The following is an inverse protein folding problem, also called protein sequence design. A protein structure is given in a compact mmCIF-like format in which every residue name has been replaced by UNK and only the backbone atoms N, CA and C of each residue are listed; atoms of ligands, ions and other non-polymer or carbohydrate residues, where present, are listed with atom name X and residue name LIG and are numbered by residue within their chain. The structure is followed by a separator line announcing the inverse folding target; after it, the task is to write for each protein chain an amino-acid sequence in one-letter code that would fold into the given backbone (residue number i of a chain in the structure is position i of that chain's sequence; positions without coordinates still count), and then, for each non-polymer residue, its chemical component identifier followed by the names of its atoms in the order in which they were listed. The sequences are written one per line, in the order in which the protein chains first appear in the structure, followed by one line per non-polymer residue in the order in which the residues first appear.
data_IF_370318807236
#
_entry.id   IF_370318807236
#
_cell.length_a   1.000
_cell.length_b   1.000
_cell.length_c   1.000
_cell.angle_alpha   90.00
_cell.angle_beta   90.00
_cell.angle_gamma   90.00
#
_symmetry.space_group_name_H-M   'P 1'
#
loop_
_entity.id
_entity.type
_entity.pdbx_description
1 polymer ?
#
# COMPACT_ATOMS: atom_id res chain seq x y z
N UNK A 1 -26.91 -43.06 -52.13
CA UNK A 1 -25.44 -43.56 -52.23
C UNK A 1 -24.79 -42.80 -50.88
N UNK A 2 -24.62 -43.53 -49.80
CA UNK A 2 -23.79 -44.84 -49.33
C UNK A 2 -22.35 -44.58 -49.33
N UNK A 3 -21.96 -44.27 -47.88
CA UNK A 3 -20.80 -44.72 -46.48
C UNK A 3 -20.52 -46.37 -47.23
N UNK A 4 -19.21 -47.14 -46.89
CA UNK A 4 -19.12 -47.09 -45.10
C UNK A 4 -17.97 -46.44 -45.09
N UNK A 5 -16.98 -47.12 -44.35
CA UNK A 5 -17.63 -47.74 -42.48
C UNK A 5 -16.17 -48.03 -42.21
N UNK A 6 -15.95 -47.66 -41.07
CA UNK A 6 -15.60 -48.50 -39.37
C UNK A 6 -14.70 -48.86 -38.76
N UNK A 7 -14.12 -48.77 -38.09
CA UNK A 7 -13.01 -49.39 -37.06
C UNK A 7 -12.40 -48.83 -35.78
N UNK A 8 -13.01 -49.03 -34.75
CA UNK A 8 -12.06 -49.19 -33.60
C UNK A 8 -12.21 -50.80 -33.13
N UNK A 9 -11.56 -51.18 -32.39
CA UNK A 9 -11.60 -51.00 -30.48
C UNK A 9 -10.61 -51.42 -29.60
N UNK A 10 -10.85 -50.69 -28.63
CA UNK A 10 -10.30 -51.73 -27.21
C UNK A 10 -9.15 -51.80 -26.61
N UNK A 11 -9.15 -51.13 -25.52
CA UNK A 11 -8.96 -51.64 -24.22
C UNK A 11 -7.86 -52.23 -23.39
N UNK A 12 -7.13 -52.15 -22.67
CA UNK A 12 -6.55 -52.44 -21.45
C UNK A 12 -6.21 -51.48 -20.54
N UNK A 13 -6.14 -50.63 -19.21
CA UNK A 13 -6.20 -51.89 -17.79
C UNK A 13 -4.76 -52.33 -17.32
N UNK A 14 -4.46 -51.69 -16.61
CA UNK A 14 -3.41 -52.09 -15.22
C UNK A 14 -2.93 -50.40 -14.29
N UNK A 15 -3.03 -50.54 -13.47
CA UNK A 15 -2.82 -51.14 -12.25
C UNK A 15 -1.56 -50.68 -11.66
N UNK A 16 -1.44 -50.04 -10.60
CA UNK A 16 -0.67 -49.53 -9.51
C UNK A 16 -0.66 -48.86 -8.50
N UNK A 17 -1.84 -49.78 -7.64
CA UNK A 17 -2.03 -49.62 -6.57
C UNK A 17 -0.58 -49.76 -5.47
N UNK A 18 -0.08 -48.77 -4.45
CA UNK A 18 0.83 -49.10 -3.59
C UNK A 18 0.81 -47.66 -2.82
N UNK A 19 -0.44 -47.72 -2.02
CA UNK A 19 0.62 -47.72 -0.31
C UNK A 19 1.20 -46.46 0.33
N UNK A 20 0.95 -46.03 1.31
CA UNK A 20 1.27 -45.93 2.37
C UNK A 20 0.49 -45.37 3.44
N UNK A 21 -0.41 -46.24 4.36
CA UNK A 21 -1.21 -45.87 5.28
C UNK A 21 0.17 -45.45 6.34
N UNK A 22 -0.18 -44.85 7.62
CA UNK A 22 0.14 -44.51 8.60
C UNK A 22 1.36 -44.17 9.28
N UNK A 23 1.54 -44.02 10.66
CA UNK A 23 1.34 -43.68 11.75
C UNK A 23 1.97 -43.06 13.02
N UNK A 24 0.86 -42.31 13.61
CA UNK A 24 1.97 -41.54 14.34
C UNK A 24 2.79 -42.60 15.91
N UNK A 25 3.56 -41.83 16.28
CA UNK A 25 3.65 -42.72 17.76
C UNK A 25 3.77 -42.35 18.75
N UNK A 26 2.38 -42.26 19.64
CA UNK A 26 2.30 -41.79 20.86
C UNK A 26 3.40 -42.84 21.28
N UNK A 27 3.98 -42.26 22.29
CA UNK A 27 4.84 -42.76 23.30
C UNK A 27 5.25 -42.09 24.91
N UNK A 28 4.19 -42.80 25.84
CA UNK A 28 3.98 -42.84 27.09
C UNK A 28 4.31 -44.27 27.88
N UNK A 29 5.27 -44.10 28.54
CA UNK A 29 4.41 -44.73 29.88
C UNK A 29 4.90 -44.00 31.40
N UNK A 30 3.54 -43.91 31.76
CA UNK A 30 3.97 -44.30 33.45
C UNK A 30 5.03 -44.19 34.96
N UNK A 31 4.47 -42.75 35.20
CA UNK A 31 4.96 -43.15 36.43
C UNK A 31 6.10 -43.52 37.46
N UNK A 32 6.90 -42.55 38.14
CA UNK A 32 7.33 -42.46 39.48
C UNK A 32 7.14 -41.03 40.05
N UNK A 33 6.35 -41.20 41.20
CA UNK A 33 6.35 -39.97 42.31
C UNK A 33 7.11 -39.77 43.04
N UNK A 34 8.23 -39.15 43.18
CA UNK A 34 9.35 -39.00 43.93
C UNK A 34 8.45 -37.22 44.56
N UNK A 35 8.35 -37.15 45.80
CA UNK A 35 7.48 -36.02 46.41
C UNK A 35 9.13 -35.36 46.85
N UNK A 36 9.99 -34.43 46.08
CA UNK A 36 10.20 -33.59 46.58
C UNK A 36 10.02 -32.58 47.54
N UNK A 37 10.34 -32.44 48.79
CA UNK A 37 9.59 -31.66 49.68
C UNK A 37 10.05 -29.79 49.13
N UNK A 38 9.79 -28.93 49.44
CA UNK A 38 10.34 -27.38 48.61
C UNK A 38 11.10 -26.69 49.92
N UNK A 39 12.37 -26.69 49.61
CA UNK A 39 13.32 -26.30 50.59
C UNK A 39 12.43 -24.44 51.06
N UNK A 40 12.14 -23.94 52.48
CA UNK A 40 11.85 -22.97 52.79
C UNK A 40 12.90 -21.81 52.44
N UNK A 41 12.36 -21.25 51.67
CA UNK A 41 13.56 -19.60 51.24
C UNK A 41 12.35 -18.71 49.92
N UNK A 42 11.37 -18.30 50.80
CA UNK A 42 11.15 -17.31 49.84
C UNK A 42 11.65 -15.93 49.25
N UNK A 43 12.77 -16.27 48.45
CA UNK A 43 12.90 -15.51 47.35
C UNK A 43 12.16 -14.81 46.70
N UNK A 44 11.33 -13.58 46.19
CA UNK A 44 10.58 -12.80 45.47
C UNK A 44 10.89 -12.97 44.34
N UNK A 45 10.73 -14.13 43.63
CA UNK A 45 10.97 -13.81 42.19
C UNK A 45 10.63 -12.97 41.48
N UNK A 46 10.89 -12.05 40.81
CA UNK A 46 10.63 -10.45 40.46
C UNK A 46 9.69 -11.32 38.90
N UNK A 47 8.76 -11.95 38.54
CA UNK A 47 7.93 -12.04 37.46
C UNK A 47 7.11 -10.32 37.51
N UNK A 48 7.57 -9.54 37.08
CA UNK A 48 7.44 -8.35 36.69
C UNK A 48 6.99 -8.87 34.96
N UNK A 49 6.56 -9.20 34.74
CA UNK A 49 6.15 -9.80 33.14
C UNK A 49 6.11 -8.51 32.70
N UNK A 50 6.87 -8.90 31.39
CA UNK A 50 6.97 -8.15 30.04
C UNK A 50 5.76 -7.55 29.10
N UNK A 51 4.92 -6.47 30.24
CA UNK A 51 3.84 -5.92 29.84
C UNK A 51 3.98 -5.13 28.81
N UNK A 52 3.48 -5.89 27.24
CA UNK A 52 3.79 -4.92 26.26
C UNK A 52 3.19 -3.57 26.39
N UNK A 53 4.11 -2.82 26.33
CA UNK A 53 3.85 -1.62 26.63
C UNK A 53 2.94 -0.92 25.31
N UNK A 54 1.54 -0.99 26.11
CA UNK A 54 -0.08 -0.32 24.71
C UNK A 54 0.47 1.01 25.31
N UNK A 55 1.49 1.85 23.82
CA UNK A 55 2.15 2.81 23.25
C UNK A 55 0.36 3.65 23.58
N UNK A 56 0.26 4.95 24.41
CA UNK A 56 -0.63 5.58 24.17
C UNK A 56 -0.56 6.24 23.25
N UNK A 57 -1.45 6.36 21.95
CA UNK A 57 -1.73 6.75 21.04
C UNK A 57 -1.90 8.75 20.87
N UNK A 58 -2.71 8.90 22.44
CA UNK A 58 -2.90 10.18 22.59
C UNK A 58 -1.73 10.67 23.87
N UNK A 59 -0.79 11.84 23.07
CA UNK A 59 -0.10 12.44 24.20
C UNK A 59 -0.72 13.88 25.07
N UNK A 60 -1.72 14.35 24.43
CA UNK A 60 -2.15 15.61 24.71
C UNK A 60 -1.44 16.86 24.61
N UNK A 61 -0.07 16.70 24.11
CA UNK A 61 0.81 17.82 23.57
C UNK A 61 0.48 18.55 22.69
N UNK A 62 -0.39 17.96 21.80
CA UNK A 62 -0.94 19.23 20.69
C UNK A 62 -2.45 19.91 20.81
N UNK A 63 -2.75 19.72 22.40
CA UNK A 63 -4.14 20.36 22.26
C UNK A 63 -4.04 22.13 22.32
N UNK A 64 -2.80 22.82 22.29
CA UNK A 64 -2.81 24.09 22.26
C UNK A 64 -2.98 24.80 20.83
N UNK A 65 -2.85 23.57 19.52
CA UNK A 65 -3.21 23.97 18.17
C UNK A 65 -1.02 23.77 17.86
N UNK A 66 -0.26 22.99 18.23
CA UNK A 66 0.88 23.04 18.03
C UNK A 66 1.47 21.48 17.66
N UNK A 67 2.46 21.51 17.04
CA UNK A 67 2.86 19.78 17.20
C UNK A 67 4.16 19.54 16.72
N UNK A 68 4.70 18.36 16.77
CA UNK A 68 6.35 18.34 16.78
C UNK A 68 6.29 17.58 15.01
N UNK A 69 8.02 18.27 14.98
CA UNK A 69 8.25 18.12 13.83
C UNK A 69 9.67 17.01 13.70
N UNK A 70 9.64 16.24 12.67
CA UNK A 70 11.13 15.41 12.92
C UNK A 70 12.46 16.21 13.34
N UNK A 71 13.25 16.03 13.93
CA UNK A 71 14.09 17.10 14.49
C UNK A 71 14.10 17.48 15.89
N UNK A 72 12.58 17.65 16.28
CA UNK A 72 11.83 18.56 17.51
C UNK A 72 11.72 19.81 17.75
N UNK A 73 11.80 20.55 16.49
CA UNK A 73 11.23 21.78 16.50
C UNK A 73 9.73 21.39 16.49
N UNK A 74 8.98 22.53 16.80
CA UNK A 74 7.71 22.89 16.90
C UNK A 74 6.70 24.05 16.11
N UNK A 75 6.03 23.96 15.31
CA UNK A 75 5.33 24.66 14.66
C UNK A 75 3.36 24.28 15.16
N UNK A 76 3.10 24.89 14.41
CA UNK A 76 1.54 25.46 14.29
C UNK A 76 0.82 23.73 13.30
N UNK A 77 -0.20 23.10 13.72
CA UNK A 77 -0.73 21.95 12.99
C UNK A 77 -1.52 23.10 11.68
N UNK A 78 -1.56 23.94 11.25
CA UNK A 78 -1.85 24.89 10.09
C UNK A 78 -0.48 25.07 9.42
N UNK A 79 0.82 24.75 9.92
CA UNK A 79 2.01 25.55 9.04
C UNK A 79 2.00 24.61 7.91
N UNK A 80 2.54 25.25 6.72
CA UNK A 80 2.43 24.51 5.18
C UNK A 80 2.99 23.51 5.41
N UNK A 81 4.22 22.88 6.09
CA UNK A 81 4.88 21.87 6.07
C UNK A 81 4.01 21.06 7.05
N UNK A 82 3.08 21.36 8.26
CA UNK A 82 2.14 19.75 7.82
C UNK A 82 1.28 20.01 7.29
N UNK A 83 0.44 20.96 7.10
CA UNK A 83 -0.21 20.66 5.81
C UNK A 83 0.15 19.33 4.49
N UNK A 84 1.30 19.69 3.90
CA UNK A 84 2.06 19.07 2.95
C UNK A 84 2.19 17.84 3.46
N UNK A 85 2.74 17.10 4.69
CA UNK A 85 2.82 15.56 4.59
C UNK A 85 1.42 14.72 5.23
N UNK A 86 0.40 16.03 6.02
CA UNK A 86 -0.97 15.75 6.04
C UNK A 86 -2.12 15.29 4.82
N UNK A 87 -1.45 16.17 3.64
CA UNK A 87 -1.99 15.74 2.12
C UNK A 87 -1.44 14.44 1.94
N UNK A 88 -0.32 14.24 2.02
CA UNK A 88 0.17 12.48 1.30
C UNK A 88 -0.14 11.56 2.26
N UNK A 89 -0.66 11.94 3.65
CA UNK A 89 -1.29 10.78 4.68
C UNK A 89 -2.56 10.57 3.78
N UNK A 90 -3.35 11.95 3.74
CA UNK A 90 -4.69 11.87 3.35
C UNK A 90 -5.04 10.80 2.22
N UNK A 91 -3.93 10.98 0.74
CA UNK A 91 -3.30 9.91 -0.46
C UNK A 91 -3.63 9.06 0.36
N UNK A 92 -2.73 8.53 0.86
CA UNK A 92 -1.96 7.38 1.65
C UNK A 92 -3.64 6.36 2.15
N UNK A 93 -4.47 7.01 2.51
CA UNK A 93 -5.61 6.58 3.12
C UNK A 93 -6.41 6.23 2.03
N UNK A 94 -6.54 6.98 0.79
CA UNK A 94 -7.49 7.12 -0.18
C UNK A 94 -7.17 5.92 -1.16
N UNK A 95 -6.16 5.71 -0.93
CA UNK A 95 -5.32 4.40 -1.94
C UNK A 95 -5.64 3.41 -0.94
N UNK A 96 -5.40 3.54 0.18
CA UNK A 96 -6.22 2.33 0.92
C UNK A 96 -7.66 1.87 0.73
N UNK A 97 -8.53 2.65 0.38
CA UNK A 97 -10.11 2.45 -0.41
C UNK A 97 -9.82 2.31 -1.28
N UNK A 98 -9.22 2.51 -2.60
CA UNK A 98 -8.97 1.79 -3.77
C UNK A 98 -8.59 0.50 -4.02
N UNK A 99 -7.50 -0.07 -2.81
CA UNK A 99 -7.15 -1.44 -2.51
C UNK A 99 -8.47 -1.80 -2.00
N UNK A 100 -8.66 -1.12 -1.33
CA UNK A 100 -10.57 -2.35 -0.83
C UNK A 100 -11.55 -2.36 -1.70
N UNK A 101 -11.57 -1.66 -2.67
CA UNK A 101 -12.36 -1.20 -3.33
C UNK A 101 -12.62 -2.76 -4.55
N UNK A 102 -11.32 -3.73 -4.19
CA UNK A 102 -11.54 -5.13 -5.15
C UNK A 102 -10.35 -4.49 -6.56
N UNK A 103 -9.50 -4.07 -6.87
CA UNK A 103 -9.24 -4.16 -8.37
C UNK A 103 -8.37 -5.35 -8.75
N UNK A 104 -7.59 -5.54 -9.51
CA UNK A 104 -6.89 -6.71 -10.19
C UNK A 104 -5.49 -6.82 -9.33
N UNK A 105 -5.42 -8.07 -9.05
CA UNK A 105 -3.76 -8.40 -8.25
C UNK A 105 -2.74 -7.21 -8.93
N UNK A 106 -2.83 -7.05 -10.06
CA UNK A 106 -1.53 -6.34 -10.69
C UNK A 106 -1.61 -4.88 -10.12
N UNK A 107 -2.66 -4.51 -10.12
CA UNK A 107 -3.07 -2.70 -9.83
C UNK A 107 -2.91 -2.90 -7.81
N UNK A 108 -3.05 -4.19 -7.52
CA UNK A 108 -3.45 -3.85 -5.85
C UNK A 108 -1.89 -3.99 -5.47
N UNK A 109 -0.87 -4.96 -6.33
CA UNK A 109 0.38 -4.38 -5.44
C UNK A 109 0.79 -3.27 -5.97
N UNK A 110 0.61 -2.79 -7.05
CA UNK A 110 1.10 -1.27 -7.05
C UNK A 110 0.67 -0.25 -6.09
N UNK A 111 -0.34 -0.27 -5.57
CA UNK A 111 -1.13 0.54 -5.01
C UNK A 111 -0.57 0.40 -3.48
N UNK A 112 -0.18 -1.00 -3.00
CA UNK A 112 0.48 -1.35 -2.02
C UNK A 112 2.22 -0.76 -1.61
N UNK A 113 2.46 -0.90 -3.30
CA UNK A 113 3.82 -0.46 -3.43
C UNK A 113 4.11 1.14 -3.10
N UNK A 114 2.56 2.09 -4.10
CA UNK A 114 2.78 3.20 -3.60
C UNK A 114 2.28 3.82 -1.81
N UNK A 115 1.71 3.23 -1.25
CA UNK A 115 1.34 3.19 0.22
C UNK A 115 2.82 3.29 1.21
N UNK A 116 3.63 2.34 1.24
CA UNK A 116 4.89 2.58 1.47
C UNK A 116 5.39 3.29 0.88
N UNK A 117 5.44 3.82 -0.56
CA UNK A 117 6.63 4.76 -0.93
C UNK A 117 5.81 6.31 -0.10
N UNK A 118 4.50 6.30 -0.17
CA UNK A 118 4.17 7.56 0.49
C UNK A 118 4.38 7.98 1.82
N UNK A 119 4.60 6.73 2.48
CA UNK A 119 4.88 6.93 4.24
C UNK A 119 6.69 7.47 3.89
N UNK A 120 7.48 6.87 3.47
CA UNK A 120 8.49 7.83 2.94
C UNK A 120 8.59 9.28 2.83
N UNK A 121 7.67 9.42 1.55
CA UNK A 121 8.09 11.09 0.85
C UNK A 121 7.00 12.00 2.47
N UNK A 122 6.35 11.29 3.50
CA UNK A 122 5.80 11.55 3.86
C UNK A 122 6.55 12.36 5.74
N UNK A 123 8.06 10.90 5.16
CA UNK A 123 8.73 11.16 6.73
C UNK A 123 9.33 12.05 5.51
N UNK A 124 9.82 12.52 4.50
CA UNK A 124 10.44 13.02 4.01
C UNK A 124 10.07 14.51 4.11
N UNK A 125 9.24 14.64 4.56
CA UNK A 125 8.27 16.29 4.54
C UNK A 125 8.53 16.62 5.70
N UNK A 126 8.55 15.80 6.50
CA UNK A 126 7.93 15.74 7.60
C UNK A 126 9.50 16.21 8.63
N UNK A 127 10.60 16.04 7.79
CA UNK A 127 12.50 16.28 8.31
C UNK A 127 13.00 17.86 7.90
N UNK A 128 12.57 18.67 8.79
CA UNK A 128 13.21 20.33 7.46
C UNK A 128 14.12 20.45 7.20
N UNK A 129 15.38 19.58 7.97
CA UNK A 129 17.19 19.91 8.27
C UNK A 129 17.01 18.76 7.51
N UNK A 130 18.34 19.14 6.26
CA UNK A 130 18.96 18.58 5.21
C UNK A 130 20.26 17.35 6.02
N UNK A 131 20.05 17.80 7.29
CA UNK A 131 21.55 16.88 8.21
C UNK A 131 20.64 15.51 8.74
N UNK A 132 19.33 16.36 9.47
CA UNK A 132 18.67 14.97 9.93
C UNK A 132 18.27 13.98 8.82
N UNK A 133 18.03 14.48 7.25
CA UNK A 133 18.07 13.73 6.68
C UNK A 133 18.93 12.73 5.42
N UNK A 134 20.30 13.40 6.54
CA UNK A 134 21.20 12.62 5.65
C UNK A 134 22.23 11.29 6.74
N UNK A 135 21.12 11.28 7.95
CA UNK A 135 21.57 10.08 8.81
C UNK A 135 21.44 8.82 8.31
N UNK A 136 21.11 8.99 6.93
CA UNK A 136 20.58 7.52 6.22
C UNK A 136 19.55 6.43 6.70
N UNK A 137 18.57 7.23 7.41
CA UNK A 137 17.37 6.62 8.36
C UNK A 137 16.35 6.91 7.16
N UNK A 138 15.88 8.21 6.71
CA UNK A 138 15.17 8.40 5.94
C UNK A 138 14.81 8.60 4.45
N UNK A 139 14.01 7.65 3.55
CA UNK A 139 14.01 7.40 2.28
C UNK A 139 13.50 8.57 1.59
N UNK A 140 14.12 8.66 0.45
CA UNK A 140 13.58 10.01 -0.57
C UNK A 140 12.95 9.73 -1.75
N UNK A 141 12.17 10.41 -1.74
CA UNK A 141 11.98 10.59 -3.35
C UNK A 141 13.11 10.62 -4.54
N UNK A 142 13.32 9.90 -4.93
CA UNK A 142 14.86 9.87 -6.32
C UNK A 142 14.56 9.65 -7.83
N UNK A 143 15.13 9.99 -8.77
CA UNK A 143 14.70 10.02 -10.09
C UNK A 143 14.72 8.49 -10.50
N UNK A 144 14.60 7.42 -9.97
CA UNK A 144 14.82 6.05 -10.04
C UNK A 144 13.37 5.86 -9.87
N UNK A 145 12.85 6.37 -8.54
CA UNK A 145 11.48 6.21 -8.33
C UNK A 145 9.95 7.03 -9.27
N UNK A 146 10.53 8.29 -9.60
CA UNK A 146 10.16 8.97 -10.89
C UNK A 146 9.66 7.93 -12.00
N UNK A 147 10.98 7.60 -12.48
CA UNK A 147 11.07 6.77 -13.51
C UNK A 147 10.26 5.25 -13.41
N UNK A 148 10.12 4.94 -12.34
CA UNK A 148 9.54 3.41 -12.15
C UNK A 148 7.70 4.11 -12.19
N UNK A 149 7.31 4.83 -11.92
CA UNK A 149 5.90 5.05 -12.16
C UNK A 149 5.80 5.88 -13.69
N UNK A 150 6.60 6.15 -14.49
CA UNK A 150 7.17 6.57 -15.77
C UNK A 150 6.55 4.93 -16.47
N UNK A 151 7.63 3.84 -15.88
CA UNK A 151 7.32 2.71 -16.88
C UNK A 151 5.86 1.64 -16.16
N UNK A 152 5.34 2.22 -15.34
CA UNK A 152 3.90 1.65 -14.66
C UNK A 152 2.98 2.30 -15.60
N UNK A 153 3.10 3.85 -15.64
CA UNK A 153 2.13 4.28 -16.91
C UNK A 153 2.66 3.71 -18.30
N UNK A 154 3.36 3.31 -18.63
CA UNK A 154 4.09 3.20 -20.49
C UNK A 154 3.21 1.66 -20.25
N UNK A 155 3.16 1.00 -19.67
CA UNK A 155 2.54 -0.47 -19.21
C UNK A 155 1.25 -0.52 -19.02
N UNK A 156 0.90 0.06 -18.74
CA UNK A 156 -1.13 0.12 -18.68
C UNK A 156 -1.17 0.56 -19.60
N UNK A 157 -0.64 1.55 -20.76
CA UNK A 157 -1.30 2.64 -21.34
C UNK A 157 -1.46 1.81 -22.55
N UNK A 158 -0.25 1.11 -22.61
CA UNK A 158 0.32 0.09 -24.26
C UNK A 158 -1.08 -0.76 -24.29
N UNK A 159 -2.14 -1.37 -22.84
CA UNK A 159 -3.06 -2.30 -23.03
C UNK A 159 -4.19 -1.39 -22.99
N UNK A 160 -4.47 -0.03 -23.20
CA UNK A 160 -5.44 0.88 -23.09
C UNK A 160 -5.80 0.74 -24.55
N UNK A 161 -7.39 1.17 -24.88
CA UNK A 161 -7.98 1.74 -26.12
C UNK A 161 -7.47 3.56 -25.95
N UNK A 162 -7.17 3.80 -27.46
CA UNK A 162 -6.37 5.32 -26.97
C UNK A 162 -7.91 6.00 -26.69
N UNK A 163 -8.03 7.29 -25.53
CA UNK A 163 -8.23 8.21 -25.27
C UNK A 163 -8.73 9.70 -26.60
N UNK A 164 -10.16 8.94 -26.78
CA UNK A 164 -10.46 10.33 -27.72
C UNK A 164 -11.48 11.36 -26.97
N UNK A 165 -11.44 11.02 -25.91
CA UNK A 165 -12.51 11.96 -25.29
C UNK A 165 -12.06 12.03 -23.91
N UNK A 166 -12.96 12.98 -23.08
CA UNK A 166 -12.83 13.70 -21.53
C UNK A 166 -13.11 12.52 -20.61
N UNK A 167 -12.66 11.95 -19.76
CA UNK A 167 -13.06 10.45 -18.87
C UNK A 167 -14.03 11.09 -17.47
N UNK A 168 -14.94 11.02 -17.33
CA UNK A 168 -16.16 11.36 -16.25
C UNK A 168 -15.57 10.20 -15.18
N UNK A 169 -15.28 10.82 -14.49
CA UNK A 169 -14.31 10.21 -12.94
C UNK A 169 -15.70 9.01 -12.38
N UNK A 170 -15.02 7.90 -12.65
CA UNK A 170 -16.60 6.80 -12.43
C UNK A 170 -16.06 5.49 -13.03
N UNK A 171 -16.96 4.73 -13.23
CA UNK A 171 -16.72 3.16 -14.11
C UNK A 171 -16.93 1.89 -12.70
N UNK A 172 -15.95 1.13 -12.83
CA UNK A 172 -15.96 0.14 -11.31
C UNK A 172 -15.64 0.96 -9.85
N UNK A 173 -15.95 0.24 -9.13
CA UNK A 173 -15.76 0.81 -7.60
C UNK A 173 -13.93 1.18 -7.46
N UNK A 174 -13.18 0.06 -7.58
CA UNK A 174 -11.85 0.38 -7.69
C UNK A 174 -11.42 1.35 -9.31
N UNK A 175 -11.97 1.60 -10.30
CA UNK A 175 -11.62 2.95 -11.09
C UNK A 175 -12.21 4.27 -10.29
N UNK A 176 -13.29 4.12 -9.57
CA UNK A 176 -13.93 5.32 -9.09
C UNK A 176 -13.07 6.07 -7.52
N UNK A 177 -12.48 4.97 -7.33
CA UNK A 177 -11.72 5.22 -5.66
C UNK A 177 -10.34 5.75 -6.31
N UNK A 178 -9.30 4.88 -7.54
CA UNK A 178 -8.31 5.94 -8.45
C UNK A 178 -8.30 6.66 -8.79
N UNK A 179 -9.58 7.31 -9.55
CA UNK A 179 -10.03 8.59 -9.87
C UNK A 179 -9.54 9.54 -8.49
N UNK A 180 -10.74 9.34 -7.61
CA UNK A 180 -10.67 9.98 -5.86
C UNK A 180 -9.43 10.13 -5.82
N UNK A 181 -8.54 9.26 -5.48
CA UNK A 181 -6.87 9.08 -5.24
C UNK A 181 -6.09 10.55 -6.17
N UNK A 182 -6.25 9.93 -7.43
CA UNK A 182 -5.85 11.03 -8.40
C UNK A 182 -6.23 12.77 -7.94
N UNK A 183 -7.17 12.78 -7.72
CA UNK A 183 -7.52 14.53 -7.07
C UNK A 183 -6.87 14.71 -6.17
N UNK A 184 -6.66 13.69 -5.39
CA UNK A 184 -6.11 13.85 -3.51
C UNK A 184 -4.25 14.09 -4.29
N UNK A 185 -4.32 13.35 -5.10
CA UNK A 185 -2.78 13.03 -5.25
C UNK A 185 -2.29 14.98 -5.82
N UNK A 186 -3.16 15.36 -6.67
CA UNK A 186 -2.70 17.12 -7.46
C UNK A 186 -2.76 17.56 -5.89
N UNK A 187 -3.89 17.64 -4.52
CA UNK A 187 -4.03 18.72 -3.74
C UNK A 187 -3.03 18.39 -2.58
N UNK A 188 -2.19 17.30 -2.45
CA UNK A 188 -1.06 16.97 -2.22
C UNK A 188 -0.21 17.65 -2.93
N UNK A 189 0.04 17.60 -4.26
CA UNK A 189 1.08 18.37 -4.52
C UNK A 189 1.12 19.67 -4.89
N UNK A 190 -0.31 20.50 -4.54
CA UNK A 190 -0.55 22.44 -4.57
C UNK A 190 -0.17 22.42 -2.99
N UNK A 191 -0.24 21.42 -2.03
CA UNK A 191 0.37 21.50 -0.77
C UNK A 191 1.89 21.61 -0.38
N UNK A 192 2.48 20.62 -1.27
CA UNK A 192 3.79 20.80 -1.31
C UNK A 192 4.42 21.60 -2.11
N UNK A 193 3.90 22.17 -3.19
CA UNK A 193 4.39 23.45 -3.93
C UNK A 193 3.94 24.87 -2.70
N UNK A 194 2.88 24.69 -2.18
CA UNK A 194 2.76 25.75 -1.47
C UNK A 194 4.26 25.72 -0.40
N UNK A 195 4.66 24.67 0.14
CA UNK A 195 5.26 24.58 1.13
C UNK A 195 6.67 24.72 0.45
N UNK A 196 7.21 24.37 -0.71
CA UNK A 196 8.22 24.69 -1.46
C UNK A 196 8.35 26.29 -1.82
N UNK A 197 7.21 27.10 -1.99
CA UNK A 197 7.39 28.69 -2.06
C UNK A 197 8.08 29.19 -0.83
N UNK A 198 8.34 28.59 0.43
CA UNK A 198 8.96 29.27 1.62
C UNK A 198 9.85 28.64 2.18
N UNK A 199 10.21 27.19 2.29
CA UNK A 199 11.30 26.54 2.84
C UNK A 199 11.73 25.37 1.47
N UNK A 200 12.88 25.22 1.39
CA UNK A 200 13.36 24.30 0.69
C UNK A 200 12.83 22.42 0.94
N UNK A 201 12.30 22.32 -0.55
CA UNK A 201 11.93 20.79 -1.08
C UNK A 201 12.81 20.21 -1.87
N UNK A 202 13.09 18.72 -1.75
CA UNK A 202 13.77 17.97 -2.48
C UNK A 202 12.80 17.59 -3.61
N UNK A 203 12.77 18.77 -5.08
CA UNK A 203 12.40 18.48 -6.57
C UNK A 203 11.44 17.14 -6.92
N UNK A 204 12.26 16.52 -6.35
CA UNK A 204 12.10 14.72 -6.64
C UNK A 204 10.57 14.66 -6.12
N UNK A 205 10.49 14.87 -4.81
CA UNK A 205 9.07 14.82 -4.13
C UNK A 205 7.66 15.45 -5.13
N UNK A 206 8.03 16.74 -5.80
CA UNK A 206 7.04 17.46 -6.48
C UNK A 206 6.74 16.49 -7.97
N UNK A 207 7.92 16.09 -8.59
CA UNK A 207 8.07 15.36 -9.94
C UNK A 207 7.61 14.03 -9.83
N UNK A 208 7.52 13.24 -8.00
CA UNK A 208 7.27 12.26 -8.01
C UNK A 208 5.15 12.15 -7.85
N UNK A 209 4.85 13.13 -7.32
CA UNK A 209 3.52 13.21 -6.66
C UNK A 209 2.70 13.67 -8.17
N UNK A 210 3.39 14.17 -9.13
CA UNK A 210 3.05 14.78 -10.24
C UNK A 210 2.39 13.53 -11.07
N UNK A 211 3.64 13.17 -11.25
CA UNK A 211 3.89 11.74 -11.99
C UNK A 211 3.00 10.40 -11.19
N UNK A 212 2.73 10.49 -9.99
CA UNK A 212 1.76 9.44 -9.24
C UNK A 212 0.27 9.98 -9.81
N UNK A 213 -0.27 11.07 -9.76
CA UNK A 213 -1.41 11.44 -10.30
C UNK A 213 -1.40 11.03 -11.48
N UNK A 214 -0.82 11.29 -12.94
CA UNK A 214 -0.92 10.71 -14.10
C UNK A 214 -1.00 9.46 -14.06
N UNK A 215 -0.20 8.24 -13.43
CA UNK A 215 -0.13 6.68 -12.81
C UNK A 215 -1.53 6.33 -12.18
N UNK A 216 -2.08 7.28 -11.18
CA UNK A 216 -3.64 7.10 -10.54
C UNK A 216 -4.61 7.05 -11.84
N UNK A 217 -4.58 8.24 -12.94
CA UNK A 217 -5.34 8.13 -14.33
C UNK A 217 -5.55 7.04 -14.83
N UNK A 218 -4.02 6.53 -15.07
CA UNK A 218 -3.77 5.56 -16.17
C UNK A 218 -4.28 4.11 -15.64
N UNK A 219 -4.36 4.01 -14.25
CA UNK A 219 -4.74 2.75 -13.29
C UNK A 219 -5.82 2.67 -13.23
N UNK A 220 -6.77 3.69 -13.16
CA UNK A 220 -8.31 3.74 -13.03
C UNK A 220 -8.99 3.58 -14.45
N UNK A 221 -8.44 4.03 -15.16
CA UNK A 221 -8.84 3.09 -16.64
C UNK A 221 -8.36 1.87 -17.30
N UNK A 222 -7.74 1.18 -16.43
CA UNK A 222 -7.38 0.08 -16.95
C UNK A 222 -8.12 -0.82 -15.95
N UNK A 223 -8.62 -0.16 -14.65
CA UNK A 223 -9.46 -1.07 -13.73
C UNK A 223 -11.00 -1.25 -14.29
N UNK A 224 -11.45 -0.14 -15.26
CA UNK A 224 -12.72 -0.06 -16.26
C UNK A 224 -12.71 -1.12 -16.99
N UNK A 225 -11.17 -1.20 -17.80
CA UNK A 225 -10.86 -1.92 -19.09
C UNK A 225 -11.08 -3.62 -18.43
N UNK A 226 -10.09 -3.91 -17.48
CA UNK A 226 -10.27 -4.98 -16.73
C UNK A 226 -11.55 -5.64 -16.50
N UNK A 227 -12.23 -4.82 -16.37
CA UNK A 227 -13.56 -4.76 -15.86
C UNK A 227 -14.86 -5.00 -16.96
N UNK A 228 -14.35 -4.98 -18.55
CA UNK A 228 -15.37 -4.88 -19.28
C UNK A 228 -15.87 -3.59 -19.59
N UNK A 229 -15.85 -2.82 -18.66
CA UNK A 229 -16.60 -1.81 -18.47
C UNK A 229 -16.43 0.19 -19.18
N UNK A 230 -17.33 0.06 -20.41
CA UNK A 230 -16.34 1.01 -20.75
C UNK A 230 -16.13 2.65 -20.17
N UNK A 231 -15.83 3.63 -20.26
CA UNK A 231 -15.11 4.71 -19.93
C UNK A 231 -15.80 5.73 -19.59
N UNK A 232 -16.91 6.07 -18.43
CA UNK A 232 -17.80 7.04 -18.95
C UNK A 232 -17.32 8.46 -19.37
N UNK A 233 -17.51 9.18 -20.55
CA UNK A 233 -17.13 10.38 -21.41
C UNK A 233 -17.90 11.42 -20.99
N UNK A 234 -17.22 12.51 -20.86
CA UNK A 234 -17.89 13.75 -20.84
C UNK A 234 -18.12 14.28 -22.22
N UNK A 235 -19.14 14.70 -22.31
CA UNK A 235 -20.05 15.10 -23.45
C UNK A 235 -20.51 17.15 -23.17
N UNK A 236 -19.71 17.91 -24.36
CA UNK A 236 -19.86 19.24 -23.43
C UNK A 236 -21.68 19.70 -24.07
N UNK A 237 -22.22 20.46 -23.06
CA UNK A 237 -23.65 20.30 -22.95
C UNK A 237 -23.53 22.15 -24.14
N UNK A 238 -24.41 21.86 -24.82
CA UNK A 238 -24.49 23.23 -25.99
C UNK A 238 -24.72 24.30 -25.02
#
# INVERSE_FOLDING_TARGET
MTSPGAGSPSTASSGCDTFWHGSAPTWLPVRARVRLRPPRGAGRESRRANESSVTRIYTRTGDSGETGLFGGARVSKDHPRVRAYGSVDELNAVLGLARAAGPSQEIDAILERLQHQLFDLGAELATPDAADRAGGHIARATPERVAALERDIDRFQDRLPPLRQFVLPGGTPAASALHHARTVARRAERAIVRLASSEPVNPELLKYVNRLSDLLFVLARAANHAAGRAEPTWTPSA
#
